data_IF_668650001141
#
_entry.id   IF_668650001141
#
_cell.length_a   1.000
_cell.length_b   1.000
_cell.length_c   1.000
_cell.angle_alpha   90.00
_cell.angle_beta   90.00
_cell.angle_gamma   90.00
#
_symmetry.space_group_name_H-M   'P 1'
#
loop_
_entity.id
_entity.type
_entity.pdbx_description
1 polymer ?
#
# COMPACT_ATOMS: atom_id res chain seq x y z
N UNK A 1 -2.73 26.02 0.69
CA UNK A 1 -3.22 26.47 -0.31
C UNK A 1 -2.59 28.00 -0.99
N UNK A 2 -1.19 28.18 -0.16
CA UNK A 2 -0.58 29.60 -0.67
C UNK A 2 0.61 29.10 -1.57
N UNK A 3 0.97 27.49 -1.88
CA UNK A 3 1.75 27.38 -3.12
C UNK A 3 1.25 27.85 -4.36
N UNK A 4 -0.66 27.99 -4.50
CA UNK A 4 -0.74 28.13 -6.23
C UNK A 4 -0.33 29.98 -6.02
N UNK A 5 0.25 30.70 -5.37
CA UNK A 5 0.68 32.04 -5.48
C UNK A 5 2.14 32.39 -5.22
N UNK A 6 2.75 31.18 -5.34
CA UNK A 6 4.60 31.03 -5.59
C UNK A 6 4.64 31.11 -7.02
N UNK A 7 5.56 31.86 -7.50
CA UNK A 7 6.26 31.42 -8.45
C UNK A 7 7.32 30.07 -8.30
N UNK A 8 8.17 29.70 -7.66
CA UNK A 8 8.69 29.06 -7.01
C UNK A 8 8.71 28.05 -5.84
N UNK A 9 8.11 26.90 -6.23
CA UNK A 9 7.95 25.72 -4.73
C UNK A 9 9.11 24.93 -4.63
N UNK A 10 9.31 25.13 -3.33
CA UNK A 10 10.29 23.80 -2.71
C UNK A 10 9.52 22.74 -2.42
N UNK A 11 10.05 21.82 -2.26
CA UNK A 11 9.64 20.62 -1.78
C UNK A 11 10.06 19.56 -1.73
N UNK A 12 9.78 18.46 -0.83
CA UNK A 12 10.25 16.92 -1.59
C UNK A 12 9.59 16.43 -2.89
N UNK A 13 10.60 15.76 -3.53
CA UNK A 13 9.90 14.75 -4.68
C UNK A 13 8.73 14.04 -4.58
N UNK A 14 8.57 13.33 -3.35
CA UNK A 14 7.07 12.89 -3.34
C UNK A 14 6.09 13.40 -4.08
N UNK A 15 5.82 14.85 -3.68
CA UNK A 15 5.20 15.97 -3.82
C UNK A 15 4.45 15.96 -5.48
N UNK A 16 5.84 15.22 -6.23
CA UNK A 16 5.62 15.51 -7.88
C UNK A 16 5.37 14.00 -8.54
N UNK A 17 6.08 12.66 -7.62
CA UNK A 17 5.96 11.43 -8.57
C UNK A 17 5.46 10.11 -7.76
N UNK A 18 4.95 10.63 -6.50
CA UNK A 18 4.46 9.42 -5.41
C UNK A 18 3.21 9.48 -5.56
N UNK A 19 2.31 8.13 -5.96
CA UNK A 19 0.92 8.49 -6.90
C UNK A 19 -0.44 8.90 -5.04
N UNK A 20 0.47 8.62 -4.20
CA UNK A 20 -0.13 8.71 -3.19
C UNK A 20 -0.50 10.07 -2.27
N UNK A 21 0.85 10.98 -3.07
CA UNK A 21 0.71 11.84 -1.96
C UNK A 21 0.88 13.48 -3.56
N UNK A 22 1.72 12.51 -4.63
CA UNK A 22 1.93 14.00 -5.50
C UNK A 22 0.17 15.30 -4.94
N UNK A 23 1.24 16.32 -6.05
CA UNK A 23 0.34 17.79 -5.41
C UNK A 23 -0.87 17.80 -6.65
N UNK A 24 -2.33 16.76 -6.20
CA UNK A 24 -3.04 16.81 -7.87
C UNK A 24 -3.50 17.85 -8.03
N UNK A 25 -3.75 19.17 -7.43
CA UNK A 25 -4.43 20.12 -7.66
C UNK A 25 -3.61 21.13 -9.20
N UNK A 26 -1.54 20.91 -9.07
CA UNK A 26 -0.81 20.78 -9.93
C UNK A 26 -1.11 20.09 -11.19
N UNK A 27 -1.17 18.71 -11.06
CA UNK A 27 -0.71 17.82 -11.94
C UNK A 27 -1.63 16.39 -12.11
N UNK A 28 -3.22 16.73 -11.80
CA UNK A 28 -4.08 15.84 -12.16
C UNK A 28 -4.30 16.39 -13.31
N UNK A 29 -5.12 15.10 -14.34
CA UNK A 29 -5.46 14.99 -15.58
C UNK A 29 -5.96 16.40 -16.09
N UNK A 30 -5.77 16.67 -17.02
CA UNK A 30 -6.52 17.94 -17.37
C UNK A 30 -6.23 19.31 -16.87
N UNK A 31 -5.36 19.35 -16.33
CA UNK A 31 -4.64 20.59 -15.39
C UNK A 31 -3.30 20.57 -16.34
N UNK A 32 -3.24 21.62 -17.09
CA UNK A 32 -1.97 21.68 -17.93
C UNK A 32 -1.46 23.48 -17.18
N UNK A 33 0.02 23.30 -17.21
CA UNK A 33 0.89 24.50 -16.59
C UNK A 33 2.11 24.34 -17.17
N UNK A 34 2.96 25.49 -17.68
CA UNK A 34 4.46 25.38 -17.88
C UNK A 34 5.43 25.52 -16.69
N UNK A 35 5.50 23.77 -16.33
CA UNK A 35 5.98 24.04 -15.10
C UNK A 35 8.01 23.87 -15.22
N UNK A 36 8.85 24.29 -14.72
CA UNK A 36 10.00 23.68 -15.03
C UNK A 36 10.52 23.05 -13.62
N UNK A 37 10.92 21.70 -13.92
CA UNK A 37 11.88 20.80 -12.65
C UNK A 37 13.17 20.86 -12.64
N UNK A 38 13.45 21.24 -11.18
CA UNK A 38 14.49 21.28 -10.89
C UNK A 38 14.80 20.27 -9.37
N UNK A 39 15.85 19.20 -9.65
CA UNK A 39 15.70 17.96 -9.01
C UNK A 39 17.10 17.75 -8.94
N UNK A 40 17.17 17.92 -7.28
CA UNK A 40 18.15 17.37 -6.66
C UNK A 40 18.46 15.57 -6.33
N UNK A 41 19.95 15.67 -6.81
CA UNK A 41 19.72 13.98 -6.38
C UNK A 41 19.29 12.76 -7.44
N UNK A 42 19.04 13.47 -8.48
CA UNK A 42 18.42 12.64 -9.99
C UNK A 42 18.70 11.24 -10.21
N UNK A 43 19.87 11.06 -9.49
CA UNK A 43 20.28 9.99 -9.94
C UNK A 43 19.58 8.85 -8.93
N UNK A 44 19.10 8.89 -7.99
CA UNK A 44 18.34 8.11 -7.10
C UNK A 44 17.11 8.09 -7.42
N UNK A 45 16.75 9.16 -8.77
CA UNK A 45 15.16 9.00 -8.80
C UNK A 45 13.85 7.40 -9.12
N UNK A 46 15.34 6.53 -9.95
CA UNK A 46 14.91 5.31 -10.65
C UNK A 46 14.56 4.55 -9.21
N UNK A 47 15.28 4.47 -8.10
CA UNK A 47 15.34 2.99 -7.40
C UNK A 47 13.86 3.92 -5.99
N UNK A 48 13.90 5.33 -6.00
CA UNK A 48 13.13 5.64 -5.27
C UNK A 48 11.24 5.78 -6.07
N UNK A 49 11.33 5.69 -7.49
CA UNK A 49 10.36 5.65 -8.30
C UNK A 49 10.19 4.16 -7.78
N UNK A 50 10.37 3.20 -8.46
CA UNK A 50 10.68 2.17 -7.89
C UNK A 50 9.55 1.71 -6.86
N UNK A 51 10.58 1.97 -5.55
CA UNK A 51 9.88 2.24 -3.90
C UNK A 51 8.41 2.60 -4.20
N UNK A 52 8.44 3.90 -4.80
CA UNK A 52 6.93 4.62 -4.63
C UNK A 52 5.91 3.96 -5.15
N UNK A 53 6.32 3.01 -6.04
CA UNK A 53 5.02 2.45 -6.82
C UNK A 53 5.29 0.90 -6.86
N UNK A 54 5.78 0.39 -5.45
CA UNK A 54 5.65 -0.44 -4.81
C UNK A 54 5.18 -0.95 -3.76
N UNK A 55 4.10 -1.85 -3.60
CA UNK A 55 3.83 -2.33 -2.05
C UNK A 55 4.34 -3.57 -1.36
N UNK A 56 4.06 -3.85 -0.60
CA UNK A 56 4.30 -5.38 0.23
C UNK A 56 3.20 -5.31 1.09
N UNK A 57 2.84 -6.79 1.54
CA UNK A 57 1.80 -6.95 3.05
C UNK A 57 2.78 -8.63 3.35
N UNK A 58 2.63 -8.19 4.95
CA UNK A 58 3.11 -9.23 5.42
C UNK A 58 2.08 -10.12 6.36
N UNK A 59 2.33 -11.52 5.49
CA UNK A 59 0.57 -12.41 6.22
C UNK A 59 0.99 -12.28 8.25
N UNK A 60 1.74 -12.23 9.02
CA UNK A 60 1.94 -12.59 10.01
C UNK A 60 0.88 -10.82 10.98
N UNK A 61 0.47 -9.61 10.04
CA UNK A 61 0.37 -8.82 10.32
C UNK A 61 -1.24 -8.75 10.49
N UNK A 62 -1.48 -9.46 9.74
CA UNK A 62 -3.06 -9.89 9.77
C UNK A 62 -3.79 -10.69 10.83
N UNK A 63 -2.75 -11.40 11.66
CA UNK A 63 -2.86 -12.06 12.88
C UNK A 63 -2.85 -11.60 14.20
N UNK A 64 -1.58 -10.64 13.91
CA UNK A 64 -1.35 -9.50 14.90
C UNK A 64 -2.35 -8.51 14.95
N UNK A 65 -2.91 -7.94 13.86
CA UNK A 65 -4.02 -7.28 14.30
C UNK A 65 -5.72 -7.59 14.06
N UNK A 66 -5.64 -9.29 14.25
CA UNK A 66 -6.99 -9.91 14.36
C UNK A 66 -7.22 -9.94 15.82
N UNK A 67 -5.83 -10.07 16.30
CA UNK A 67 -5.63 -10.26 18.03
C UNK A 67 -6.29 -8.59 18.44
N UNK A 68 -5.51 -7.97 17.96
CA UNK A 68 -6.30 -6.63 18.70
C UNK A 68 -7.90 -6.86 18.46
N UNK A 69 -8.00 -6.50 17.48
CA UNK A 69 -10.07 -6.52 16.98
C UNK A 69 -10.83 -7.43 17.32
N UNK A 70 -10.32 -8.15 17.67
CA UNK A 70 -11.03 -9.54 17.90
C UNK A 70 -12.20 -8.83 19.25
N UNK A 71 -11.58 -8.39 19.94
CA UNK A 71 -13.12 -7.73 21.16
C UNK A 71 -13.77 -7.24 20.78
N UNK A 72 -13.63 -6.58 19.10
CA UNK A 72 -14.51 -4.83 18.97
C UNK A 72 -15.17 -5.14 17.86
N UNK A 73 -14.47 -6.09 17.27
CA UNK A 73 -15.27 -6.44 15.81
C UNK A 73 -15.25 -7.91 15.27
N UNK A 74 -16.35 -8.25 15.37
CA UNK A 74 -16.24 -10.19 14.58
C UNK A 74 -16.26 -10.08 12.94
N UNK A 75 -16.99 -8.98 12.52
CA UNK A 75 -16.79 -8.53 11.09
C UNK A 75 -15.50 -8.77 10.28
N UNK A 76 -14.90 -7.68 10.94
CA UNK A 76 -13.12 -7.13 11.07
C UNK A 76 -12.34 -8.74 11.22
N UNK A 77 -12.87 -9.16 12.03
CA UNK A 77 -12.18 -10.62 12.25
C UNK A 77 -12.23 -11.63 11.65
N UNK A 78 -13.43 -11.57 11.12
CA UNK A 78 -13.57 -13.04 10.22
C UNK A 78 -12.84 -12.55 8.44
N UNK A 79 -12.94 -11.55 8.27
CA UNK A 79 -12.31 -10.89 7.16
C UNK A 79 -10.58 -11.12 7.28
N UNK A 80 -10.13 -10.58 8.15
CA UNK A 80 -8.25 -10.67 8.52
C UNK A 80 -8.52 -11.89 8.44
N UNK A 81 -9.19 -13.02 8.86
CA UNK A 81 -9.12 -14.24 8.77
C UNK A 81 -8.70 -15.27 7.67
N UNK A 82 -9.89 -14.49 6.49
CA UNK A 82 -9.74 -15.04 5.22
C UNK A 82 -8.89 -14.52 4.36
N UNK A 83 -8.32 -13.25 4.42
CA UNK A 83 -7.07 -12.65 3.80
C UNK A 83 -6.09 -13.12 4.04
N UNK A 84 -5.60 -14.12 6.23
CA UNK A 84 -4.56 -14.52 6.17
C UNK A 84 -4.31 -15.69 5.97
N UNK A 85 -6.21 -16.74 5.44
CA UNK A 85 -6.14 -18.34 5.14
C UNK A 85 -5.45 -17.73 3.58
N UNK A 86 -5.97 -16.92 2.48
CA UNK A 86 -5.40 -16.69 1.15
C UNK A 86 -3.98 -16.76 1.33
N UNK A 87 -3.48 -15.89 2.39
CA UNK A 87 -2.34 -15.71 2.37
C UNK A 87 -1.15 -16.76 2.50
N UNK A 88 -1.81 -17.53 3.40
CA UNK A 88 -1.09 -18.97 3.63
C UNK A 88 -1.21 -20.09 2.56
N UNK A 89 -2.20 -19.79 1.79
CA UNK A 89 -1.97 -20.42 0.55
C UNK A 89 -0.75 -20.49 -0.23
N UNK A 90 -0.79 -19.12 -0.65
CA UNK A 90 0.81 -18.25 -1.35
C UNK A 90 2.14 -18.95 -0.36
N UNK A 91 1.70 -18.83 0.70
CA UNK A 91 3.05 -19.77 2.01
C UNK A 91 3.41 -20.79 1.56
N UNK A 92 2.89 -22.09 1.30
CA UNK A 92 2.68 -23.04 1.10
C UNK A 92 2.86 -23.87 -0.08
N UNK A 93 3.20 -22.96 -1.44
CA UNK A 93 3.40 -22.89 -2.25
C UNK A 93 5.10 -22.29 -2.63
N UNK A 94 5.17 -21.61 -1.94
CA UNK A 94 6.62 -20.93 -1.49
C UNK A 94 7.55 -20.85 -1.46
N UNK A 95 8.47 -21.66 -2.06
CA UNK A 95 9.50 -22.27 -1.73
C UNK A 95 10.82 -21.62 -1.68
N UNK A 96 10.82 -20.60 -0.67
CA UNK A 96 11.75 -19.37 -0.73
C UNK A 96 11.25 -18.01 -2.00
N UNK A 97 10.89 -18.08 -2.84
CA UNK A 97 10.12 -16.89 -3.88
C UNK A 97 9.42 -17.79 -5.10
N UNK A 98 8.52 -17.00 -5.19
CA UNK A 98 7.05 -17.44 -6.05
C UNK A 98 6.74 -16.41 -7.11
N UNK A 99 6.69 -16.30 -8.03
CA UNK A 99 6.08 -14.96 -9.15
C UNK A 99 4.39 -15.71 -9.28
N UNK A 100 3.42 -14.62 -9.24
CA UNK A 100 1.89 -14.44 -9.17
C UNK A 100 1.65 -14.26 -10.52
N UNK A 101 0.79 -14.44 -11.65
CA UNK A 101 0.04 -13.66 -12.71
C UNK A 101 -0.98 -12.80 -11.63
N UNK A 102 -1.86 -13.37 -10.86
CA UNK A 102 -3.05 -12.71 -10.26
C UNK A 102 -3.10 -12.80 -8.64
N UNK A 103 -3.87 -11.74 -8.22
CA UNK A 103 -4.21 -12.28 -6.99
C UNK A 103 -5.49 -11.40 -6.38
N UNK A 104 -6.06 -11.61 -7.70
CA UNK A 104 -7.38 -11.24 -7.47
C UNK A 104 -8.81 -10.86 -6.64
N UNK A 105 -8.51 -12.81 -6.43
CA UNK A 105 -9.07 -13.41 -5.18
C UNK A 105 -8.91 -12.44 -3.79
N UNK A 106 -7.77 -12.51 -3.40
CA UNK A 106 -7.32 -11.87 -2.37
C UNK A 106 -7.26 -10.15 -2.52
N UNK A 107 -7.01 -9.66 -3.45
CA UNK A 107 -7.22 -8.38 -4.05
C UNK A 107 -8.85 -8.12 -3.32
N UNK A 108 -9.58 -8.66 -4.05
CA UNK A 108 -11.24 -8.45 -3.90
C UNK A 108 -11.58 -8.65 -1.76
N UNK A 109 -11.08 -9.28 -1.02
CA UNK A 109 -10.99 -9.31 -0.03
C UNK A 109 -10.12 -8.67 1.14
N UNK A 110 -9.07 -8.37 0.52
CA UNK A 110 -8.40 -6.70 1.04
C UNK A 110 -9.08 -5.31 0.63
N UNK A 111 -9.95 -5.38 -0.78
CA UNK A 111 -11.28 -3.89 -0.73
C UNK A 111 -12.02 -4.56 0.62
N UNK A 112 -12.82 -5.44 0.54
CA UNK A 112 -13.25 -5.81 1.75
C UNK A 112 -12.92 -5.36 3.04
N UNK A 113 -12.03 -5.73 3.45
CA UNK A 113 -11.45 -5.88 4.65
C UNK A 113 -11.44 -4.40 4.97
N UNK A 114 -10.63 -3.49 3.44
CA UNK A 114 -10.16 -2.41 4.02
C UNK A 114 -11.22 -1.46 4.37
N UNK A 115 -12.72 -1.50 3.48
CA UNK A 115 -13.83 -0.69 3.63
C UNK A 115 -14.42 -0.96 5.32
N UNK A 116 -14.38 -2.00 5.70
CA UNK A 116 -14.95 -2.16 7.07
C UNK A 116 -13.85 -1.67 8.34
N UNK A 117 -12.76 -1.28 8.08
CA UNK A 117 -11.48 -0.77 8.82
C UNK A 117 -12.02 0.84 8.72
N UNK A 118 -12.28 1.07 7.65
CA UNK A 118 -12.74 2.68 7.05
C UNK A 118 -13.57 3.19 8.01
N UNK A 119 -14.80 2.33 8.11
CA UNK A 119 -16.05 2.09 9.21
C UNK A 119 -15.89 2.32 10.33
N UNK A 120 -14.79 1.55 10.36
CA UNK A 120 -14.92 1.14 12.34
C UNK A 120 -13.73 2.12 12.36
N UNK A 121 -12.92 2.73 12.33
CA UNK A 121 -11.75 3.89 12.43
C UNK A 121 -12.50 5.19 12.51
N UNK A 122 -13.39 5.39 11.69
CA UNK A 122 -14.21 6.68 11.61
C UNK A 122 -15.09 6.70 12.97
N UNK A 123 -15.59 5.74 13.86
CA UNK A 123 -16.01 5.88 15.27
C UNK A 123 -15.15 6.44 15.85
N UNK A 124 -15.38 7.17 16.63
CA UNK A 124 -14.25 8.14 18.20
C UNK A 124 -14.29 6.79 19.08
N UNK A 125 -12.86 5.85 19.10
CA UNK A 125 -13.15 5.12 19.69
C UNK A 125 -11.73 5.01 20.07
N UNK A 126 -11.03 4.82 21.65
CA UNK A 126 -9.86 4.60 21.84
C UNK A 126 -9.40 3.57 22.73
N UNK A 127 -8.88 2.42 22.21
CA UNK A 127 -8.21 1.19 22.54
C UNK A 127 -6.58 1.00 22.33
N UNK A 128 -6.42 0.24 23.41
CA UNK A 128 -4.90 -0.78 23.23
C UNK A 128 -4.52 -1.18 21.64
N UNK A 129 -3.83 -0.48 20.76
CA UNK A 129 -3.27 -1.08 19.87
C UNK A 129 -4.22 -0.49 18.57
N UNK A 130 -4.94 1.02 18.53
CA UNK A 130 -5.70 1.82 17.78
C UNK A 130 -4.38 2.19 16.67
N UNK A 131 -3.45 2.18 17.12
CA UNK A 131 -2.37 2.78 16.21
C UNK A 131 -1.86 1.97 15.16
N UNK A 132 -1.67 0.90 15.79
CA UNK A 132 -1.33 -0.47 15.04
C UNK A 132 -2.65 -1.10 13.75
N UNK A 133 -3.57 -0.60 14.32
CA UNK A 133 -4.81 -0.98 13.48
C UNK A 133 -4.56 0.00 12.47
N UNK A 134 -4.84 1.02 12.82
CA UNK A 134 -4.53 2.62 12.13
C UNK A 134 -3.28 2.36 10.87
N UNK A 135 -2.20 1.97 11.31
CA UNK A 135 -0.53 1.60 9.96
C UNK A 135 -0.96 0.35 9.53
N UNK A 136 -1.75 -0.37 9.84
CA UNK A 136 -1.89 -1.82 8.86
C UNK A 136 -2.99 -1.32 8.50
N UNK A 137 -4.15 -0.16 8.48
CA UNK A 137 -4.82 -0.06 7.37
C UNK A 137 -4.55 0.90 6.16
N UNK A 138 -3.67 2.07 6.94
CA UNK A 138 -2.64 2.60 5.77
C UNK A 138 -2.12 1.86 4.84
N UNK A 139 -1.38 0.84 5.22
CA UNK A 139 -0.74 -0.41 4.70
C UNK A 139 -1.80 -1.14 3.37
N UNK A 140 -2.90 -1.53 3.96
CA UNK A 140 -3.62 -2.23 3.05
C UNK A 140 -4.32 -1.24 2.02
N UNK A 141 -4.25 -0.32 2.29
CA UNK A 141 -4.99 0.65 1.49
C UNK A 141 -3.88 1.38 -0.06
N UNK A 142 -2.10 1.48 0.71
CA UNK A 142 -1.35 1.73 -0.04
C UNK A 142 -1.16 0.29 -0.97
N UNK A 143 -1.36 -0.54 -0.35
CA UNK A 143 -1.23 -2.40 -1.18
C UNK A 143 -2.48 -1.88 -2.57
N UNK A 144 -3.18 -1.49 -2.46
CA UNK A 144 -4.54 -1.64 -3.01
C UNK A 144 -4.53 -0.78 -4.31
N UNK A 145 -4.01 0.79 -3.60
CA UNK A 145 -3.82 1.60 -4.30
C UNK A 145 -2.92 1.23 -5.10
N UNK A 146 -1.92 0.98 -5.68
CA UNK A 146 -0.77 0.54 -6.44
C UNK A 146 -0.96 -0.95 -6.80
N UNK A 147 -2.30 -2.24 -6.68
CA UNK A 147 -2.56 -2.86 -7.10
C UNK A 147 -3.52 -2.53 -8.32
N UNK A 148 -4.17 -1.23 -8.26
CA UNK A 148 -4.45 -0.66 -9.19
C UNK A 148 -3.75 -0.33 -10.22
N UNK A 149 -2.91 0.05 -10.35
CA UNK A 149 -1.93 0.11 -11.04
C UNK A 149 -1.03 -0.87 -11.70
N UNK A 150 -1.28 -1.85 -11.57
CA UNK A 150 -0.68 -3.24 -11.86
C UNK A 150 -0.61 -3.45 -13.46
N UNK A 151 0.11 -3.35 -14.15
CA UNK A 151 0.44 -3.60 -15.66
C UNK A 151 1.59 -4.47 -16.52
N UNK A 152 1.70 -4.43 -17.24
CA UNK A 152 3.24 -5.43 -17.47
C UNK A 152 4.68 -4.91 -17.09
N UNK A 153 4.49 -3.91 -16.35
CA UNK A 153 5.71 -3.10 -15.73
C UNK A 153 5.92 -3.49 -14.33
N UNK A 154 5.07 -4.45 -14.25
CA UNK A 154 4.85 -5.37 -12.78
C UNK A 154 5.08 -6.44 -12.10
N UNK A 155 5.93 -7.11 -11.43
CA UNK A 155 6.13 -8.09 -11.15
C UNK A 155 5.33 -8.35 -9.70
N UNK A 156 4.31 -9.25 -9.50
CA UNK A 156 3.54 -9.71 -8.35
C UNK A 156 4.21 -11.29 -7.57
N UNK A 157 5.17 -11.07 -6.47
CA UNK A 157 5.53 -12.14 -6.26
C UNK A 157 5.36 -12.40 -4.13
N UNK A 158 5.90 -13.29 -4.03
CA UNK A 158 5.71 -13.97 -2.65
C UNK A 158 7.08 -14.01 -2.45
N UNK A 159 7.69 -13.82 -1.10
CA UNK A 159 8.94 -14.73 -0.34
C UNK A 159 8.94 -14.80 0.25
N UNK A 160 9.91 -15.34 1.26
CA UNK A 160 9.65 -15.36 2.65
C UNK A 160 10.77 -14.57 3.28
N UNK A 161 11.10 -13.41 3.89
CA UNK A 161 11.69 -12.55 4.38
C UNK A 161 12.99 -13.16 5.23
N UNK A 162 13.56 -12.53 4.91
CA UNK A 162 15.56 -12.65 6.17
C UNK A 162 15.08 -13.02 7.85
N UNK A 163 13.88 -11.86 8.34
CA UNK A 163 12.87 -12.24 9.62
C UNK A 163 12.15 -13.45 9.91
N UNK A 164 11.82 -14.52 8.55
CA UNK A 164 11.09 -15.12 8.57
C UNK A 164 9.79 -15.27 8.29
N UNK A 165 8.84 -13.85 7.91
CA UNK A 165 8.15 -13.46 7.79
C UNK A 165 7.69 -14.25 6.27
N UNK A 166 6.66 -14.33 5.96
CA UNK A 166 6.20 -14.40 4.52
C UNK A 166 5.89 -13.09 4.15
N UNK A 167 6.17 -12.50 2.89
CA UNK A 167 5.70 -11.10 1.84
C UNK A 167 4.92 -11.90 0.92
N UNK A 168 4.01 -10.38 0.60
CA UNK A 168 3.62 -10.30 -0.96
C UNK A 168 3.83 -9.35 -1.27
N UNK A 169 3.99 -9.14 -2.33
CA UNK A 169 5.07 -7.79 -3.12
C UNK A 169 4.43 -7.49 -4.42
N UNK A 170 4.00 -6.20 -4.69
CA UNK A 170 3.95 -5.63 -6.03
C UNK A 170 4.90 -5.20 -5.96
N UNK A 171 5.87 -5.17 -7.08
CA UNK A 171 7.22 -4.37 -7.80
C UNK A 171 6.78 -3.89 -8.89
N UNK A 172 7.27 -2.83 -8.58
CA UNK A 172 7.54 -1.31 -10.09
C UNK A 172 9.00 -2.25 -10.77
N UNK A 173 8.76 -2.58 -12.11
CA UNK A 173 10.10 -2.90 -12.63
C UNK A 173 10.37 -1.42 -13.31
N UNK A 174 9.45 -0.88 -13.93
CA UNK A 174 9.50 0.34 -14.74
C UNK A 174 9.01 1.24 -14.21
N UNK A 175 8.97 2.51 -13.81
CA UNK A 175 8.18 2.97 -12.92
C UNK A 175 8.59 4.35 -14.11
#
# INVERSE_FOLDING_TARGET
DTAIWCDDIICDYNYLFDPNVYLKRFFQEGIKGDYIFLVDEAHNLVERSRSMYSAGIYKEDFLSIKKIIKPYSKKIEKLLEKCNTALLGYKRECEGYSVHETIGTLAFSLMRLSGELDEFLQKPMEFPGIKDVLDFYFQIRNFLNIYELVDEHYVIYSEIADDGRFMLRLMCVDP
#
